data_IF_235033980808
#
_entry.id   IF_235033980808
#
_cell.length_a   1.000
_cell.length_b   1.000
_cell.length_c   1.000
_cell.angle_alpha   90.00
_cell.angle_beta   90.00
_cell.angle_gamma   90.00
#
_symmetry.space_group_name_H-M   'P 1'
#
loop_
_entity.id
_entity.type
_entity.pdbx_description
1 polymer ?
#
# COMPACT_ATOMS: atom_id res chain seq x y z
N UNK A 1 -0.47 -16.36 -23.88
CA UNK A 1 1.24 -16.18 -23.64
C UNK A 1 1.21 -15.72 -21.87
N UNK A 2 1.67 -17.51 -21.17
CA UNK A 2 1.76 -16.95 -19.65
C UNK A 2 3.17 -16.39 -19.58
N UNK A 3 2.92 -15.23 -19.49
CA UNK A 3 3.94 -14.28 -18.98
C UNK A 3 4.90 -15.37 -17.34
N UNK A 4 6.04 -15.36 -17.75
CA UNK A 4 6.83 -15.82 -16.54
C UNK A 4 7.14 -14.37 -15.63
N UNK A 5 6.18 -14.86 -14.33
CA UNK A 5 6.22 -13.30 -13.44
C UNK A 5 8.15 -13.26 -12.98
N UNK A 6 8.41 -12.01 -13.60
CA UNK A 6 9.77 -11.57 -13.55
C UNK A 6 10.00 -11.50 -11.91
N UNK A 7 11.38 -11.74 -11.28
CA UNK A 7 11.65 -11.99 -9.93
C UNK A 7 11.67 -10.27 -9.60
N UNK A 8 11.73 -9.62 -10.44
CA UNK A 8 11.65 -7.96 -10.07
C UNK A 8 10.36 -7.44 -9.26
N UNK A 9 8.99 -8.19 -10.89
CA UNK A 9 7.59 -8.08 -10.39
C UNK A 9 7.67 -8.52 -8.89
N UNK A 10 7.92 -10.11 -8.48
CA UNK A 10 7.64 -10.60 -7.55
C UNK A 10 7.90 -9.73 -6.39
N UNK A 11 9.11 -9.01 -6.44
CA UNK A 11 9.86 -8.07 -5.51
C UNK A 11 9.19 -6.96 -5.15
N UNK A 12 8.44 -6.33 -5.94
CA UNK A 12 7.61 -5.26 -6.47
C UNK A 12 6.15 -5.35 -5.64
N UNK A 13 5.70 -6.17 -5.41
CA UNK A 13 4.74 -6.73 -5.98
C UNK A 13 4.56 -6.92 -4.02
N UNK A 14 5.69 -7.37 -3.60
CA UNK A 14 5.48 -7.96 -1.91
C UNK A 14 5.75 -6.29 -1.09
N UNK A 15 6.49 -5.98 -1.93
CA UNK A 15 6.59 -4.03 -1.16
C UNK A 15 5.15 -3.18 -1.17
N UNK A 16 4.66 -3.47 -2.50
CA UNK A 16 3.29 -3.08 -2.54
C UNK A 16 2.35 -3.55 -1.35
N UNK A 17 2.64 -4.40 -0.97
CA UNK A 17 1.42 -5.25 -0.25
C UNK A 17 1.98 -4.61 1.20
N UNK A 18 3.17 -4.77 1.59
CA UNK A 18 3.83 -3.98 3.15
C UNK A 18 3.99 -2.81 2.77
N UNK A 19 2.87 -1.89 1.91
CA UNK A 19 2.45 -0.54 2.41
C UNK A 19 2.05 -0.41 3.81
N UNK A 20 1.38 -1.20 3.99
CA UNK A 20 0.52 -1.54 5.50
C UNK A 20 1.15 -2.78 5.83
N UNK A 21 1.41 -2.51 7.12
CA UNK A 21 2.26 -3.84 8.10
C UNK A 21 1.97 -4.98 7.84
N UNK A 22 1.91 -6.31 7.40
CA UNK A 22 1.34 -7.80 7.03
C UNK A 22 2.48 -8.98 7.64
N UNK A 23 1.66 -10.07 7.77
CA UNK A 23 2.37 -11.06 8.06
C UNK A 23 2.73 -11.51 7.13
N UNK A 24 3.45 -12.92 7.08
CA UNK A 24 3.96 -13.74 5.95
C UNK A 24 3.14 -14.48 5.11
N UNK A 25 2.41 -14.95 6.22
CA UNK A 25 0.85 -15.64 6.05
C UNK A 25 0.20 -15.21 4.64
N UNK A 26 -0.34 -13.54 4.94
CA UNK A 26 -1.06 -12.63 4.11
C UNK A 26 -0.22 -12.00 2.72
N UNK A 27 0.82 -11.98 2.97
CA UNK A 27 1.88 -11.78 1.99
C UNK A 27 1.59 -12.87 0.57
N UNK A 28 1.57 -14.53 1.29
CA UNK A 28 1.44 -15.14 0.09
C UNK A 28 0.45 -15.69 0.14
N UNK A 29 -0.53 -15.52 0.02
CA UNK A 29 -2.13 -15.47 0.08
C UNK A 29 -2.32 -14.57 -1.15
N UNK A 30 -1.26 -13.59 -1.33
CA UNK A 30 -1.79 -12.50 -2.39
C UNK A 30 -0.93 -12.73 -3.18
N UNK A 31 0.05 -12.85 -2.91
CA UNK A 31 1.32 -13.02 -4.33
C UNK A 31 1.19 -13.70 -5.30
N UNK A 32 0.45 -15.19 -4.72
CA UNK A 32 0.19 -16.46 -5.43
C UNK A 32 1.60 -16.74 -5.88
N UNK A 33 2.63 -16.93 -4.79
CA UNK A 33 4.34 -16.99 -5.11
C UNK A 33 4.29 -18.99 -4.18
N UNK A 34 5.02 -19.54 -4.86
CA UNK A 34 5.72 -20.61 -3.85
C UNK A 34 5.96 -19.87 -2.24
N UNK A 35 6.21 -20.78 -1.29
CA UNK A 35 6.91 -20.32 0.16
C UNK A 35 8.42 -20.14 0.02
N UNK A 36 9.13 -20.80 -0.95
CA UNK A 36 10.65 -20.81 -0.80
C UNK A 36 10.68 -19.46 -1.77
N UNK A 37 10.37 -19.17 -2.84
CA UNK A 37 10.46 -17.69 -3.78
C UNK A 37 9.90 -16.76 -2.47
N UNK A 38 8.88 -16.78 -1.82
CA UNK A 38 8.45 -15.23 -0.93
C UNK A 38 9.56 -15.18 0.01
N UNK A 39 9.96 -16.24 0.77
CA UNK A 39 10.87 -16.44 1.85
C UNK A 39 12.53 -15.73 0.92
N UNK A 40 13.12 -16.68 0.27
CA UNK A 40 14.25 -15.86 0.02
C UNK A 40 13.82 -14.26 -0.62
N UNK A 41 12.51 -13.65 -1.02
CA UNK A 41 12.71 -12.98 -1.87
C UNK A 41 12.09 -11.99 -0.76
N UNK A 42 11.76 -12.39 0.59
CA UNK A 42 11.43 -11.79 2.10
C UNK A 42 13.29 -11.28 2.82
N UNK A 43 13.51 -12.23 2.53
CA UNK A 43 15.21 -12.34 2.92
C UNK A 43 16.02 -10.96 2.38
N UNK A 44 15.98 -11.39 0.89
CA UNK A 44 16.80 -10.50 0.08
C UNK A 44 16.37 -8.84 0.20
N UNK A 45 14.79 -8.61 0.87
CA UNK A 45 14.36 -6.97 0.73
C UNK A 45 14.88 -6.44 2.73
N UNK A 46 14.51 -7.45 3.51
CA UNK A 46 14.93 -7.30 4.45
C UNK A 46 16.42 -6.97 4.63
N UNK A 47 17.60 -7.70 3.69
CA UNK A 47 19.41 -7.68 3.80
C UNK A 47 19.08 -6.26 3.38
N UNK A 48 18.45 -5.91 2.09
CA UNK A 48 18.36 -4.36 1.49
C UNK A 48 17.88 -3.39 2.51
N UNK A 49 17.44 -3.41 3.42
CA UNK A 49 16.99 -2.57 4.24
C UNK A 49 15.68 -2.00 3.44
N UNK A 50 15.13 -2.92 2.54
CA UNK A 50 13.62 -2.32 1.77
C UNK A 50 12.25 -2.80 2.48
N UNK A 51 12.54 -3.77 3.18
CA UNK A 51 11.72 -4.56 4.23
C UNK A 51 11.83 -4.15 5.91
N UNK A 52 11.22 -3.55 6.72
CA UNK A 52 11.50 -3.77 7.86
C UNK A 52 10.50 -5.35 8.86
N UNK A 53 10.98 -6.19 9.80
CA UNK A 53 10.50 -7.14 10.17
C UNK A 53 10.05 -6.21 11.71
N UNK A 54 8.59 -6.15 11.62
CA UNK A 54 8.21 -5.74 13.29
C UNK A 54 7.94 -6.79 13.88
N UNK A 55 7.91 -7.01 15.14
CA UNK A 55 7.77 -7.92 15.68
C UNK A 55 8.89 -8.86 16.69
N UNK A 56 9.11 -8.06 17.94
CA UNK A 56 10.26 -8.92 19.12
C UNK A 56 9.35 -9.25 19.86
N UNK A 57 8.14 -9.97 19.92
CA UNK A 57 7.22 -10.30 20.90
C UNK A 57 7.12 -11.68 20.46
N UNK A 58 5.47 -12.08 21.55
CA UNK A 58 5.13 -13.52 21.14
C UNK A 58 4.25 -13.97 19.91
N UNK A 59 4.03 -12.72 18.91
CA UNK A 59 3.36 -12.84 17.84
C UNK A 59 3.91 -13.19 16.47
N UNK A 60 2.97 -13.50 15.36
CA UNK A 60 3.67 -13.53 14.15
C UNK A 60 4.33 -12.46 13.95
N UNK A 61 5.66 -12.33 12.84
CA UNK A 61 6.59 -11.33 12.58
C UNK A 61 5.57 -10.90 11.61
N UNK A 62 5.87 -9.29 11.61
CA UNK A 62 5.47 -8.04 10.64
C UNK A 62 6.09 -7.43 10.23
N UNK A 63 5.70 -7.41 8.61
CA UNK A 63 6.49 -6.74 7.73
C UNK A 63 6.16 -5.23 6.71
N UNK A 64 6.57 -4.37 7.19
CA UNK A 64 6.63 -3.15 6.40
C UNK A 64 7.57 -2.43 5.61
N UNK A 65 7.63 -1.96 4.73
CA UNK A 65 7.93 -1.50 3.97
C UNK A 65 8.95 -0.32 4.89
N UNK A 66 10.21 0.25 4.20
CA UNK A 66 10.82 1.35 4.56
C UNK A 66 11.05 2.36 3.56
N UNK A 67 11.38 3.32 3.91
CA UNK A 67 11.78 4.82 3.40
C UNK A 67 12.18 4.11 1.81
N UNK A 68 13.50 3.19 2.13
CA UNK A 68 14.38 2.80 0.97
C UNK A 68 13.15 1.87 0.18
N UNK A 69 12.76 1.53 0.80
CA UNK A 69 11.78 0.06 -0.28
C UNK A 69 10.38 1.03 -1.12
N UNK A 70 10.59 2.30 -0.15
CA UNK A 70 9.33 3.33 -1.04
C UNK A 70 9.45 3.90 -2.17
N UNK A 71 10.96 4.27 -2.29
CA UNK A 71 11.84 4.93 -3.09
C UNK A 71 11.92 4.22 -4.10
N UNK A 72 12.19 2.79 -4.32
CA UNK A 72 12.78 1.85 -5.00
C UNK A 72 11.14 1.60 -5.85
N UNK A 73 9.92 1.42 -5.22
CA UNK A 73 8.81 1.18 -5.73
C UNK A 73 8.29 2.16 -6.60
N UNK A 74 8.23 3.32 -6.26
CA UNK A 74 8.28 4.78 -6.64
C UNK A 74 8.87 4.88 -8.27
N UNK A 75 10.28 4.47 -8.42
CA UNK A 75 11.08 4.24 -9.41
C UNK A 75 10.69 2.90 -10.30
N UNK A 76 10.40 1.72 -9.75
CA UNK A 76 10.04 0.69 -10.79
C UNK A 76 8.38 1.49 -11.03
N UNK A 77 7.47 2.01 -10.53
CA UNK A 77 6.13 2.56 -11.22
C UNK A 77 6.50 3.46 -12.52
N UNK A 78 7.22 4.41 -11.93
CA UNK A 78 7.89 5.38 -13.15
C UNK A 78 8.85 4.44 -14.60
N UNK A 79 9.49 3.53 -14.05
CA UNK A 79 10.04 2.69 -15.39
C UNK A 79 8.58 1.77 -15.95
N UNK A 80 7.77 1.32 -15.14
CA UNK A 80 6.52 0.91 -16.11
C UNK A 80 5.80 1.46 -16.77
N UNK A 81 5.88 2.59 -16.55
CA UNK A 81 5.38 3.78 -17.28
C UNK A 81 5.99 4.25 -18.77
N UNK A 82 6.95 4.39 -18.77
CA UNK A 82 7.48 4.40 -19.78
C UNK A 82 7.92 3.45 -20.77
N UNK A 83 8.16 2.13 -20.03
CA UNK A 83 7.47 0.89 -21.24
C UNK A 83 6.33 0.59 -21.25
N UNK A 84 5.30 1.23 -21.37
CA UNK A 84 3.84 1.29 -21.24
C UNK A 84 3.25 0.00 -21.14
N UNK A 85 3.75 -0.31 -19.91
CA UNK A 85 3.59 -2.04 -19.21
C UNK A 85 2.21 -1.26 -18.88
N UNK A 86 0.92 -1.87 -19.10
CA UNK A 86 -0.39 -1.36 -18.63
C UNK A 86 -0.14 -1.68 -16.92
N UNK A 87 -0.15 -0.48 -16.25
CA UNK A 87 -0.15 -0.81 -14.76
C UNK A 87 -1.36 -1.28 -14.10
N UNK A 88 -1.63 -2.64 -14.49
CA UNK A 88 -2.21 -2.89 -13.45
C UNK A 88 -2.53 -2.01 -11.96
N UNK A 89 -3.78 -1.51 -12.19
CA UNK A 89 -4.15 -0.93 -10.52
C UNK A 89 -3.68 -1.66 -9.31
N UNK A 90 -2.48 -1.27 -8.75
CA UNK A 90 -2.66 -2.05 -7.26
C UNK A 90 -3.57 -1.74 -6.86
N UNK A 91 -4.83 -2.43 -7.18
CA UNK A 91 -6.00 -2.08 -6.22
C UNK A 91 -6.64 -2.97 -7.00
N UNK A 92 -7.05 -4.13 -6.63
CA UNK A 92 -8.42 -5.10 -6.62
C UNK A 92 -8.74 -5.77 -4.99
N UNK A 93 -8.44 -5.04 -4.31
CA UNK A 93 -9.82 -5.28 -3.16
C UNK A 93 -9.90 -4.27 -2.28
N UNK A 94 -11.09 -3.45 -3.09
CA UNK A 94 -12.06 -2.98 -2.77
C UNK A 94 -13.04 -3.64 -1.04
N UNK A 95 -12.65 -3.59 -0.29
CA UNK A 95 -13.03 -3.28 1.15
C UNK A 95 -13.47 -2.33 2.02
N UNK A 96 -14.25 -1.46 1.72
CA UNK A 96 -14.80 0.04 2.38
C UNK A 96 -14.16 1.25 2.70
N UNK A 97 -14.51 2.15 1.33
CA UNK A 97 -14.45 3.52 1.89
C UNK A 97 -15.75 3.64 2.67
N UNK A 98 -15.75 4.16 3.86
CA UNK A 98 -16.49 4.23 4.39
C UNK A 98 -16.40 5.92 3.86
N UNK A 99 -17.55 6.58 2.68
CA UNK A 99 -17.97 7.99 2.76
C UNK A 99 -18.78 8.27 3.72
N UNK A 100 -17.84 8.86 4.76
CA UNK A 100 -18.41 9.87 5.61
C UNK A 100 -17.33 10.54 6.22
N UNK A 101 -17.08 12.15 5.30
CA UNK A 101 -16.94 12.83 5.99
C UNK A 101 -17.97 13.85 6.03
N UNK A 102 -19.03 13.61 6.72
CA UNK A 102 -20.03 14.95 6.77
C UNK A 102 -19.16 15.54 7.68
N UNK A 103 -18.77 17.10 6.36
CA UNK A 103 -18.62 18.28 7.01
C UNK A 103 -19.30 19.41 7.88
N UNK A 104 -19.77 18.76 8.71
CA UNK A 104 -20.39 19.49 9.92
C UNK A 104 -20.60 20.90 9.49
N UNK A 105 -21.26 21.56 8.68
CA UNK A 105 -20.86 23.21 9.03
C UNK A 105 -21.53 23.68 10.08
N UNK A 106 -20.83 23.98 10.97
CA UNK A 106 -21.45 24.48 11.61
C UNK A 106 -22.80 25.90 11.92
N UNK A 107 -23.77 25.75 12.13
CA UNK A 107 -25.05 26.35 11.53
C UNK A 107 -24.45 27.66 12.52
N UNK A 108 -24.25 28.90 12.14
CA UNK A 108 -24.06 29.99 12.33
C UNK A 108 -25.65 30.67 12.38
N UNK A 109 -26.70 30.62 13.57
CA UNK A 109 -28.07 31.13 13.22
C UNK A 109 -27.86 32.79 12.62
N UNK A 110 -28.47 32.64 11.66
CA UNK A 110 -29.48 34.21 10.89
C UNK A 110 -30.31 34.77 11.60
N UNK A 111 -30.39 35.28 12.62
CA UNK A 111 -31.68 36.43 13.23
C UNK A 111 -31.46 37.79 12.12
N UNK A 112 -32.00 37.99 11.21
CA UNK A 112 -33.62 38.69 10.78
C UNK A 112 -33.39 39.82 11.17
N UNK A 113 -32.49 41.57 11.02
CA UNK A 113 -33.24 42.26 9.92
C UNK A 113 -34.30 43.26 10.72
N UNK A 114 -34.51 44.58 10.62
CA UNK A 114 -35.09 45.46 10.29
C UNK A 114 -34.77 46.69 10.99
N UNK A 115 -34.87 48.07 10.10
CA UNK A 115 -35.64 49.28 10.12
C UNK A 115 -35.47 49.97 11.32
N UNK A 116 -34.94 51.05 11.48
CA UNK A 116 -35.48 52.51 10.85
C UNK A 116 -34.94 53.80 11.82
N UNK A 117 -35.35 54.76 10.69
CA UNK A 117 -34.67 56.16 11.19
C UNK A 117 -35.34 56.95 12.08
N UNK A 118 -34.53 57.74 12.92
CA UNK A 118 -34.74 59.30 13.29
C UNK A 118 -33.63 60.18 13.63
#
# INVERSE_FOLDING_TARGET
>A
MSRKRDRIEVLAEILSICKTPHTKTFIRCHTSVSYEVLQSSIMQLVKRQWLLQDGEGCGQPKFTITAKGRTFLKKWLELQQILGLDIKAVNSNSHGFPADIRVETASVPSSSRSTRSE
#
